data_IF_908199726098
#
_entry.id   IF_908199726098
#
_cell.length_a   1.000
_cell.length_b   1.000
_cell.length_c   1.000
_cell.angle_alpha   90.00
_cell.angle_beta   90.00
_cell.angle_gamma   90.00
#
_symmetry.space_group_name_H-M   'P 1'
#
loop_
_entity.id
_entity.type
_entity.pdbx_description
1 polymer ?
#
# COMPACT_ATOMS: atom_id res chain seq x y z
N UNK A 1 17.81 -15.45 -20.60
CA UNK A 1 18.65 -14.74 -20.19
C UNK A 1 18.31 -14.65 -18.69
N UNK A 2 19.66 -14.50 -18.28
CA UNK A 2 19.23 -14.63 -16.67
C UNK A 2 18.98 -12.96 -16.24
N UNK A 3 18.07 -13.09 -15.19
CA UNK A 3 17.47 -12.09 -14.76
C UNK A 3 17.99 -11.57 -13.28
N UNK A 4 18.13 -10.71 -13.04
CA UNK A 4 18.91 -10.35 -11.90
C UNK A 4 18.22 -9.93 -10.96
N UNK A 5 18.05 -10.50 -9.85
CA UNK A 5 17.22 -10.25 -8.79
C UNK A 5 17.78 -9.39 -7.50
N UNK A 6 17.71 -8.46 -6.80
CA UNK A 6 18.48 -7.36 -6.28
C UNK A 6 17.44 -7.60 -4.49
N UNK A 7 17.86 -8.18 -3.95
CA UNK A 7 17.71 -8.61 -2.79
C UNK A 7 18.32 -7.65 -1.79
N UNK A 8 17.40 -6.91 -0.80
CA UNK A 8 17.80 -6.07 0.19
C UNK A 8 17.61 -7.32 1.47
N UNK A 9 18.84 -8.25 1.25
CA UNK A 9 19.35 -8.98 2.83
C UNK A 9 19.66 -8.60 4.00
N UNK A 10 18.74 -8.16 4.92
CA UNK A 10 19.32 -7.30 6.24
C UNK A 10 19.39 -8.79 7.51
N UNK A 11 20.19 -9.32 7.24
CA UNK A 11 20.90 -10.34 8.07
C UNK A 11 21.10 -9.88 9.51
N UNK A 12 20.03 -9.78 10.64
CA UNK A 12 20.22 -9.49 11.33
C UNK A 12 20.79 -10.63 12.70
N UNK A 13 21.53 -10.16 13.29
CA UNK A 13 22.15 -10.68 14.40
C UNK A 13 21.58 -11.02 15.49
N UNK A 14 21.44 -12.31 15.77
CA UNK A 14 20.54 -12.49 17.09
C UNK A 14 21.86 -12.00 18.55
N UNK A 15 21.25 -11.15 19.23
CA UNK A 15 21.49 -10.64 20.50
C UNK A 15 20.90 -11.34 21.71
N UNK A 16 21.40 -12.15 22.39
CA UNK A 16 20.78 -12.85 23.71
C UNK A 16 20.17 -11.74 24.63
N UNK A 17 18.91 -12.06 25.06
CA UNK A 17 18.09 -10.70 26.03
C UNK A 17 17.89 -12.03 27.14
N UNK A 18 18.74 -11.95 28.27
CA UNK A 18 17.98 -12.89 29.37
C UNK A 18 17.04 -11.94 30.24
N UNK A 19 15.87 -12.79 30.85
CA UNK A 19 15.15 -12.32 31.88
C UNK A 19 14.51 -11.02 32.64
N UNK A 20 13.01 -11.25 32.35
CA UNK A 20 12.41 -11.21 33.05
C UNK A 20 11.88 -9.33 33.66
N UNK A 21 10.58 -8.86 33.47
CA UNK A 21 9.66 -9.28 34.17
C UNK A 21 8.37 -8.30 33.74
N UNK A 22 7.33 -8.59 34.06
CA UNK A 22 6.10 -8.11 33.67
C UNK A 22 5.08 -7.69 32.75
N UNK A 23 3.92 -8.71 32.86
CA UNK A 23 3.05 -8.55 31.51
C UNK A 23 2.46 -7.12 31.45
N UNK A 24 2.27 -6.78 30.39
CA UNK A 24 0.89 -5.65 29.60
C UNK A 24 0.69 -6.88 28.71
N UNK A 25 -0.58 -6.94 28.63
CA UNK A 25 -1.55 -7.75 27.45
C UNK A 25 -0.94 -7.23 25.71
N UNK A 26 -0.06 -7.49 25.67
CA UNK A 26 0.13 -7.12 24.16
C UNK A 26 -0.42 -8.12 23.38
N UNK A 27 -1.47 -7.95 22.87
CA UNK A 27 -2.36 -8.91 21.89
C UNK A 27 -1.06 -9.11 20.84
N UNK A 28 -0.67 -10.34 20.22
CA UNK A 28 0.17 -10.92 19.19
C UNK A 28 -0.33 -9.51 18.01
N UNK A 29 0.31 -8.94 17.67
CA UNK A 29 0.46 -8.37 16.29
C UNK A 29 0.82 -9.01 15.20
N UNK A 30 -0.37 -9.51 14.64
CA UNK A 30 -0.72 -10.97 13.74
C UNK A 30 0.38 -10.87 12.82
N UNK A 31 1.05 -12.02 12.20
CA UNK A 31 1.37 -11.62 11.11
C UNK A 31 0.42 -11.17 9.65
N UNK A 32 0.96 -9.55 9.29
CA UNK A 32 0.34 -9.23 8.49
C UNK A 32 -0.16 -10.13 7.16
N UNK A 33 -0.83 -9.91 6.47
CA UNK A 33 -1.42 -10.70 5.08
C UNK A 33 -0.07 -10.88 4.25
N UNK A 34 0.02 -12.34 4.23
CA UNK A 34 1.45 -12.56 3.35
C UNK A 34 1.68 -12.12 2.47
N UNK A 35 2.83 -12.25 1.18
CA UNK A 35 3.27 -11.98 0.24
C UNK A 35 2.40 -12.43 -0.87
N UNK A 36 2.44 -13.78 -0.85
CA UNK A 36 1.47 -14.83 -1.11
C UNK A 36 -0.09 -14.46 -1.50
N UNK A 37 -0.76 -14.08 -0.35
CA UNK A 37 -2.00 -13.56 -0.54
C UNK A 37 -2.06 -12.44 -1.04
N UNK A 38 -0.79 -11.31 -0.96
CA UNK A 38 -1.37 -10.01 -1.56
C UNK A 38 -1.23 -9.98 -3.44
N UNK A 39 -0.45 -11.64 -3.92
CA UNK A 39 -0.11 -11.55 -5.51
C UNK A 39 -1.35 -11.63 -6.06
N UNK A 40 -2.91 -11.79 -5.30
CA UNK A 40 -4.17 -12.12 -6.16
C UNK A 40 -4.66 -11.10 -6.22
N UNK A 41 -3.96 -9.89 -5.90
CA UNK A 41 -4.34 -8.39 -5.83
C UNK A 41 -3.35 -7.87 -7.10
N UNK A 42 -2.63 -8.69 -8.18
CA UNK A 42 -1.61 -8.32 -9.28
C UNK A 42 -1.90 -9.05 -10.27
N UNK A 43 -2.65 -8.33 -11.24
CA UNK A 43 -3.41 -9.19 -12.61
C UNK A 43 -2.38 -9.73 -13.46
N UNK A 44 -2.25 -11.12 -13.52
CA UNK A 44 -1.11 -11.79 -14.63
C UNK A 44 -1.64 -11.51 -16.04
N UNK A 45 -0.45 -10.19 -16.23
CA UNK A 45 -0.51 -9.14 -17.37
C UNK A 45 0.76 -9.12 -18.13
N UNK A 46 1.20 -8.84 -19.17
CA UNK A 46 2.57 -9.17 -19.52
C UNK A 46 3.86 -7.85 -19.04
N UNK A 47 2.59 -6.61 -18.10
CA UNK A 47 3.48 -5.66 -17.89
C UNK A 47 3.82 -6.29 -16.53
N UNK A 48 2.50 -6.73 -15.36
CA UNK A 48 3.03 -7.41 -14.24
C UNK A 48 4.13 -8.02 -14.33
N UNK A 49 4.48 -9.11 -15.30
CA UNK A 49 5.35 -9.72 -15.67
C UNK A 49 6.67 -9.19 -15.84
N UNK A 50 6.64 -7.88 -16.05
CA UNK A 50 7.86 -7.25 -17.24
C UNK A 50 8.38 -6.25 -15.95
N UNK A 51 7.79 -6.20 -14.91
CA UNK A 51 7.71 -4.96 -14.39
C UNK A 51 8.07 -5.55 -12.20
N UNK A 52 8.71 -4.79 -11.83
CA UNK A 52 8.95 -5.28 -10.50
C UNK A 52 7.73 -5.07 -9.99
N UNK A 53 7.60 -5.99 -8.48
CA UNK A 53 6.36 -5.68 -7.36
C UNK A 53 7.24 -5.48 -5.95
N UNK A 54 6.97 -4.40 -5.37
CA UNK A 54 7.45 -3.95 -3.90
C UNK A 54 6.36 -4.35 -3.27
N UNK A 55 7.01 -4.66 -2.10
CA UNK A 55 6.67 -5.21 -0.82
C UNK A 55 6.99 -5.30 0.35
N UNK A 56 6.04 -4.02 1.22
CA UNK A 56 6.49 -3.33 2.56
C UNK A 56 5.57 -4.05 3.69
N UNK A 57 6.35 -4.87 4.41
CA UNK A 57 5.63 -5.45 5.34
C UNK A 57 5.46 -4.35 6.57
N UNK A 58 5.19 -3.20 7.26
CA UNK A 58 5.10 -2.30 8.13
C UNK A 58 4.96 -2.84 9.34
N UNK A 59 3.75 -3.67 9.36
CA UNK A 59 4.18 -4.13 10.44
C UNK A 59 5.30 -4.64 11.12
N UNK A 60 6.14 -5.82 10.65
CA UNK A 60 7.26 -5.78 11.02
C UNK A 60 8.21 -4.53 10.68
N UNK A 61 8.19 -3.73 10.11
CA UNK A 61 9.16 -3.12 9.98
C UNK A 61 9.20 -1.76 11.38
N UNK A 62 7.76 -1.90 12.36
CA UNK A 62 7.64 -1.38 13.17
C UNK A 62 7.66 -2.35 14.36
N UNK A 63 7.75 -3.25 14.23
CA UNK A 63 8.46 -4.51 15.40
C UNK A 63 7.94 -4.10 17.05
N UNK A 64 7.08 -3.85 16.83
CA UNK A 64 6.78 -3.49 18.88
C UNK A 64 6.82 -1.79 19.23
N UNK A 65 7.19 -1.35 18.30
CA UNK A 65 7.24 0.24 18.16
C UNK A 65 5.89 0.73 18.10
N UNK A 66 4.75 0.80 18.50
CA UNK A 66 4.12 1.66 18.37
C UNK A 66 4.07 3.03 17.98
N UNK A 67 4.62 3.78 17.18
CA UNK A 67 4.89 5.21 17.04
C UNK A 67 3.67 5.91 17.54
N UNK A 68 3.95 6.31 18.68
CA UNK A 68 2.97 7.65 19.35
C UNK A 68 2.74 8.71 18.45
N UNK A 69 3.18 9.32 17.83
CA UNK A 69 3.27 10.69 17.31
C UNK A 69 3.81 10.15 15.43
N UNK A 70 3.63 11.41 15.01
CA UNK A 70 3.83 11.24 13.22
C UNK A 70 5.72 10.84 12.90
N UNK A 71 5.81 11.52 13.90
CA UNK A 71 7.67 11.74 13.97
C UNK A 71 7.95 10.76 13.87
N UNK A 72 7.62 9.94 14.72
CA UNK A 72 8.15 8.59 15.42
C UNK A 72 7.90 7.86 13.74
N UNK A 73 6.71 7.57 13.85
CA UNK A 73 6.20 6.94 12.20
C UNK A 73 7.54 6.84 11.17
N UNK A 74 7.64 8.50 10.89
CA UNK A 74 8.24 9.08 9.73
C UNK A 74 9.33 8.51 9.83
N UNK A 75 10.18 8.25 11.21
CA UNK A 75 11.76 7.71 11.68
C UNK A 75 11.65 6.21 10.75
N UNK A 76 10.85 5.34 11.28
CA UNK A 76 10.71 4.19 11.31
C UNK A 76 10.45 3.57 9.75
N UNK A 77 9.86 4.41 9.17
CA UNK A 77 9.18 4.32 7.81
C UNK A 77 10.23 4.55 6.65
N UNK A 78 11.30 5.63 6.90
CA UNK A 78 12.64 6.51 6.54
C UNK A 78 13.33 5.68 7.38
N UNK A 79 14.28 4.51 6.67
CA UNK A 79 15.44 4.42 7.54
C UNK A 79 16.77 5.42 6.61
N UNK A 80 17.04 5.67 7.78
CA UNK A 80 17.64 7.44 7.20
C UNK A 80 18.99 7.28 6.85
N UNK A 81 19.76 6.00 6.86
CA UNK A 81 21.25 5.55 6.95
C UNK A 81 20.87 5.46 5.13
N UNK A 82 20.12 4.83 4.82
CA UNK A 82 19.80 4.31 3.19
C UNK A 82 19.17 5.66 1.92
N UNK A 83 18.25 6.22 3.02
CA UNK A 83 16.92 6.59 2.47
C UNK A 83 16.22 6.06 1.84
N UNK A 84 15.78 4.54 1.97
CA UNK A 84 14.49 3.69 1.54
C UNK A 84 13.45 4.07 2.35
N UNK A 85 12.20 4.17 1.84
CA UNK A 85 11.37 4.41 2.29
C UNK A 85 10.07 3.34 2.02
N UNK A 86 9.58 2.46 3.11
CA UNK A 86 8.84 1.45 3.10
C UNK A 86 7.34 1.45 2.49
N UNK A 87 7.17 2.31 1.82
CA UNK A 87 5.71 2.88 1.31
C UNK A 87 5.53 2.92 -0.10
N UNK A 88 4.62 2.74 -0.88
CA UNK A 88 4.43 3.20 -2.19
C UNK A 88 4.26 4.42 -2.75
N UNK A 89 4.99 4.81 -3.71
CA UNK A 89 5.21 5.86 -4.46
C UNK A 89 3.97 6.97 -4.28
N UNK A 90 2.65 6.25 -3.85
CA UNK A 90 1.31 7.00 -3.74
C UNK A 90 1.46 7.83 -2.43
N UNK A 91 2.16 6.88 -2.15
CA UNK A 91 2.07 7.52 -0.01
C UNK A 91 3.08 7.80 0.34
N UNK A 92 4.43 7.76 -0.46
CA UNK A 92 5.30 8.09 0.01
C UNK A 92 5.55 9.56 0.37
N UNK A 93 5.02 9.98 -1.25
CA UNK A 93 5.04 11.14 -1.53
C UNK A 93 4.24 12.32 -0.41
N UNK A 94 3.44 12.34 -0.39
CA UNK A 94 2.50 12.69 0.90
C UNK A 94 2.77 12.82 2.34
N UNK A 95 3.76 11.50 2.89
CA UNK A 95 3.68 11.51 4.06
C UNK A 95 4.04 12.27 4.79
N UNK A 96 5.54 13.05 4.34
CA UNK A 96 5.85 14.22 5.32
C UNK A 96 4.78 15.48 5.15
N UNK A 97 3.60 15.73 4.59
CA UNK A 97 3.06 17.02 5.02
C UNK A 97 1.85 16.57 5.98
N UNK A 98 1.73 17.52 6.71
CA UNK A 98 0.78 17.25 8.04
C UNK A 98 -0.75 17.11 7.61
N UNK A 99 -1.26 17.69 6.66
CA UNK A 99 -2.74 17.19 5.78
C UNK A 99 -2.92 16.28 4.86
N UNK A 100 -1.36 15.68 5.09
CA UNK A 100 -1.84 13.79 4.32
C UNK A 100 -3.09 12.99 4.82
N UNK A 101 -3.19 13.16 6.07
CA UNK A 101 -3.73 11.75 6.78
C UNK A 101 -5.12 12.69 6.72
N UNK A 102 -5.38 13.93 6.86
CA UNK A 102 -6.85 14.88 6.73
C UNK A 102 -7.08 14.63 5.10
N UNK A 103 -6.57 14.73 4.37
CA UNK A 103 -6.72 14.16 2.98
C UNK A 103 -7.81 13.22 2.50
N UNK A 104 -6.31 12.14 2.86
CA UNK A 104 -6.54 10.41 2.54
C UNK A 104 -7.96 10.10 3.56
N UNK A 105 -7.85 10.67 4.46
CA UNK A 105 -8.97 10.13 5.64
C UNK A 105 -8.16 8.85 6.20
N UNK A 106 -6.81 8.76 6.28
CA UNK A 106 -5.78 7.62 7.20
C UNK A 106 -4.86 8.26 7.24
N UNK A 107 -4.46 7.54 8.06
CA UNK A 107 -2.50 7.55 8.40
C UNK A 107 -2.06 6.45 8.33
N UNK A 108 -0.58 6.47 7.93
CA UNK A 108 0.38 5.39 7.50
C UNK A 108 0.21 4.45 8.51
N UNK A 109 0.27 4.77 9.77
CA UNK A 109 -0.04 3.55 10.91
C UNK A 109 -1.43 2.42 10.97
N UNK A 110 -2.03 3.11 10.03
CA UNK A 110 -3.29 2.21 9.53
C UNK A 110 -3.01 1.30 8.64
N UNK A 111 -1.82 1.39 7.76
CA UNK A 111 -1.57 0.50 6.88
C UNK A 111 -0.36 -0.52 7.89
N UNK A 112 -0.94 -2.04 7.46
CA UNK A 112 -0.53 -2.93 7.94
C UNK A 112 0.70 -3.33 6.66
N UNK A 113 0.29 -3.36 5.64
CA UNK A 113 1.39 -4.23 4.42
C UNK A 113 0.76 -3.42 3.37
N UNK A 114 1.72 -3.39 2.60
CA UNK A 114 1.77 -2.71 1.06
C UNK A 114 2.70 -3.27 0.21
N UNK A 115 1.49 -3.05 -1.17
CA UNK A 115 2.47 -3.87 -2.57
C UNK A 115 2.04 -2.70 -3.35
N UNK A 116 2.94 -2.29 -4.33
CA UNK A 116 2.69 -1.28 -5.01
C UNK A 116 3.63 -2.16 -6.84
N UNK A 117 2.57 -2.07 -7.97
CA UNK A 117 2.94 -2.44 -9.01
C UNK A 117 2.74 -2.29 -10.20
N UNK A 118 3.23 -2.51 -11.72
CA UNK A 118 3.08 -1.48 -13.07
C UNK A 118 3.86 -0.72 -13.11
N UNK A 119 3.58 -0.04 -13.85
CA UNK A 119 4.33 1.48 -14.56
C UNK A 119 3.94 2.69 -14.83
N UNK A 120 4.17 3.94 -14.61
CA UNK A 120 3.20 5.10 -14.48
C UNK A 120 2.66 5.73 -16.32
N UNK A 121 1.80 5.87 -16.38
CA UNK A 121 0.65 6.18 -15.50
C UNK A 121 -0.35 4.92 -14.36
N UNK A 122 -0.24 4.00 -14.63
CA UNK A 122 -1.20 2.77 -14.65
C UNK A 122 -0.56 2.08 -12.94
N UNK A 123 0.17 2.56 -12.78
CA UNK A 123 1.02 1.94 -11.19
C UNK A 123 -0.18 2.05 -10.08
N UNK A 124 -0.21 0.85 -9.78
CA UNK A 124 -1.37 0.08 -8.48
C UNK A 124 -0.86 -0.09 -7.16
N UNK A 125 -1.02 0.88 -5.99
CA UNK A 125 -0.51 0.54 -5.25
C UNK A 125 -1.65 0.18 -4.12
N UNK A 126 -1.63 -1.07 -3.31
CA UNK A 126 -2.84 -1.87 -2.71
C UNK A 126 -2.31 -1.91 -1.03
N UNK A 127 -2.95 -1.40 -0.66
CA UNK A 127 -2.56 -1.09 1.10
C UNK A 127 -3.94 -2.15 1.70
N UNK A 128 -3.06 -2.54 2.81
CA UNK A 128 -3.80 -3.52 3.70
C UNK A 128 -3.78 -3.21 5.01
N UNK A 129 -4.72 -2.89 5.90
CA UNK A 129 -4.78 -2.04 6.89
C UNK A 129 -6.23 -1.64 7.23
N UNK A 130 -6.79 -0.26 8.44
CA UNK A 130 -7.93 -0.57 9.14
C UNK A 130 -8.88 0.36 8.79
N UNK A 131 -8.25 1.37 7.48
CA UNK A 131 -8.94 2.20 6.97
C UNK A 131 -10.24 2.02 6.04
N UNK A 132 -11.22 3.17 6.65
CA UNK A 132 -12.61 2.95 6.73
C UNK A 132 -13.13 3.72 5.11
N UNK A 133 -13.81 3.23 4.71
CA UNK A 133 -14.57 4.19 3.19
C UNK A 133 -15.00 5.39 3.60
N UNK A 134 -15.88 5.30 4.46
CA UNK A 134 -16.24 6.60 4.66
C UNK A 134 -15.21 7.72 5.45
N UNK A 135 -14.18 7.51 6.14
CA UNK A 135 -13.45 8.17 6.15
C UNK A 135 -12.38 9.37 5.34
N UNK A 136 -11.87 8.10 4.48
CA UNK A 136 -11.40 7.79 3.31
C UNK A 136 -12.23 9.38 2.23
N UNK A 137 -13.24 9.02 1.71
CA UNK A 137 -14.06 10.46 1.21
C UNK A 137 -14.36 11.34 1.59
N UNK A 138 -14.39 11.43 3.13
CA UNK A 138 -14.26 12.49 3.56
C UNK A 138 -13.19 13.30 3.83
N UNK A 139 -11.93 12.31 3.79
CA UNK A 139 -10.74 13.18 3.30
C UNK A 139 -10.55 13.81 1.87
N UNK A 140 -10.81 13.12 0.79
CA UNK A 140 -11.04 13.53 -0.38
C UNK A 140 -11.88 14.84 0.00
N UNK A 141 -12.89 14.39 0.07
CA UNK A 141 -13.80 15.75 0.02
C UNK A 141 -12.69 16.82 0.49
N UNK A 142 -12.82 16.88 1.41
CA UNK A 142 -11.88 18.12 2.51
C UNK A 142 -10.49 18.48 1.51
N UNK A 143 -9.88 17.46 0.33
CA UNK A 143 -8.68 17.86 -0.44
C UNK A 143 -8.82 19.06 -1.48
N UNK A 144 -8.05 19.48 -1.80
CA UNK A 144 -8.17 20.75 -3.06
C UNK A 144 -8.97 19.58 -3.98
N UNK A 145 -10.06 20.43 -4.68
CA UNK A 145 -10.59 19.93 -5.69
C UNK A 145 -11.61 18.81 -5.41
N UNK A 146 -11.50 18.17 -4.15
CA UNK A 146 -12.09 17.24 -3.46
C UNK A 146 -13.95 17.43 -3.44
N UNK A 147 -14.46 18.61 -3.91
CA UNK A 147 -16.00 18.73 -3.98
C UNK A 147 -16.22 18.21 -5.25
N UNK A 148 -15.44 17.68 -6.10
CA UNK A 148 -15.68 16.95 -7.35
C UNK A 148 -15.62 15.39 -6.78
N UNK A 149 -15.48 14.92 -5.74
CA UNK A 149 -15.28 13.30 -5.57
C UNK A 149 -16.80 12.66 -5.85
N UNK A 150 -16.68 11.60 -6.65
CA UNK A 150 -17.73 10.96 -6.66
C UNK A 150 -17.14 9.16 -6.15
N UNK A 151 -18.89 8.65 -5.76
CA UNK A 151 -18.38 7.59 -5.63
C UNK A 151 -18.87 6.60 -6.07
N UNK A 152 -18.94 5.16 -6.11
CA UNK A 152 -19.79 4.52 -6.97
C UNK A 152 -19.89 2.92 -6.11
N UNK A 153 -20.70 2.66 -5.57
CA UNK A 153 -20.90 1.24 -5.10
C UNK A 153 -20.99 0.28 -5.96
N UNK A 154 -20.59 -1.45 -6.05
CA UNK A 154 -20.60 -2.11 -6.88
C UNK A 154 -20.30 -3.29 -6.15
N UNK A 155 -21.45 -4.37 -5.63
CA UNK A 155 -21.37 -5.16 -4.79
C UNK A 155 -20.84 -5.33 -3.33
N UNK A 156 -19.85 -5.95 -3.13
CA UNK A 156 -19.02 -5.40 -1.36
C UNK A 156 -18.04 -4.38 -2.01
N UNK A 157 -17.33 -3.47 -3.18
CA UNK A 157 -16.43 -2.67 -3.33
C UNK A 157 -16.85 -1.02 -3.37
N UNK A 158 -16.63 -0.18 -2.83
CA UNK A 158 -16.61 1.32 -3.18
C UNK A 158 -15.34 1.87 -3.81
N UNK A 159 -15.74 2.33 -4.96
CA UNK A 159 -14.94 3.28 -5.50
C UNK A 159 -15.26 4.44 -5.60
N UNK A 160 -14.04 5.02 -5.24
CA UNK A 160 -14.15 6.57 -5.09
C UNK A 160 -12.99 7.05 -6.13
N UNK A 161 -13.59 8.19 -7.01
CA UNK A 161 -12.81 8.76 -7.86
C UNK A 161 -12.30 10.54 -7.82
N UNK A 162 -11.82 10.98 -8.21
CA UNK A 162 -11.22 12.67 -7.86
C UNK A 162 -11.11 13.04 -9.38
N UNK A 163 -11.22 14.19 -9.87
CA UNK A 163 -10.60 14.51 -11.99
C UNK A 163 -10.58 13.38 -12.60
N UNK A 164 -10.22 13.60 -13.94
CA UNK A 164 -10.85 12.79 -15.07
C UNK A 164 -9.29 11.63 -15.54
N UNK A 165 -9.80 10.45 -15.90
CA UNK A 165 -8.67 9.66 -16.27
C UNK A 165 -7.73 10.27 -17.13
N UNK A 166 -6.01 10.31 -17.11
CA UNK A 166 -5.19 11.04 -17.64
C UNK A 166 -5.25 12.40 -17.29
N UNK A 167 -5.83 13.35 -16.98
CA UNK A 167 -5.98 14.34 -16.79
C UNK A 167 -4.72 15.05 -15.82
N UNK A 168 -4.41 15.99 -16.02
CA UNK A 168 -3.92 17.11 -14.63
C UNK A 168 -4.07 18.22 -14.40
N UNK A 169 -4.51 18.25 -12.86
CA UNK A 169 -5.64 19.50 -12.45
C UNK A 169 -4.38 20.54 -11.72
N UNK A 170 -3.33 21.49 -12.34
CA UNK A 170 -2.69 21.82 -11.33
C UNK A 170 -3.61 22.98 -10.24
N UNK A 171 -4.30 22.83 -10.29
CA UNK A 171 -5.11 24.01 -9.74
C UNK A 171 -5.11 23.36 -8.49
N UNK A 172 -5.71 22.05 -8.00
CA UNK A 172 -5.77 21.42 -7.02
C UNK A 172 -4.85 20.07 -6.58
N UNK A 173 -3.72 20.65 -6.44
CA UNK A 173 -2.21 20.04 -6.00
C UNK A 173 -2.56 19.86 -4.87
N UNK A 174 -2.44 18.35 -3.71
CA UNK A 174 -2.23 18.27 -2.39
C UNK A 174 -1.30 16.84 -2.29
N UNK A 175 -1.26 16.77 -0.78
CA UNK A 175 -0.44 15.46 -0.76
C UNK A 175 -0.82 14.40 -1.25
N UNK A 176 -1.74 14.12 -1.99
CA UNK A 176 -2.75 13.07 -1.95
C UNK A 176 -2.67 12.71 -3.75
N UNK A 177 -2.50 14.04 -3.70
CA UNK A 177 -2.67 14.56 -5.54
C UNK A 177 -1.58 15.01 -6.36
N UNK A 178 -0.59 14.81 -6.31
CA UNK A 178 0.87 15.10 -6.38
C UNK A 178 0.88 15.73 -8.07
N UNK A 179 1.05 17.10 -8.27
CA UNK A 179 0.57 17.83 -9.97
C UNK A 179 -0.71 17.59 -9.95
N UNK A 180 -1.47 17.60 -9.27
CA UNK A 180 -3.02 17.70 -9.80
C UNK A 180 -3.35 16.40 -10.29
N UNK A 181 -2.37 15.03 -10.74
CA UNK A 181 -3.18 14.09 -11.01
C UNK A 181 -4.24 13.68 -10.56
N UNK A 182 -5.11 12.65 -11.45
CA UNK A 182 -6.53 12.10 -11.08
C UNK A 182 -5.98 10.84 -9.79
N UNK A 183 -7.06 10.82 -9.16
CA UNK A 183 -7.20 9.50 -8.11
C UNK A 183 -8.32 8.86 -8.38
N UNK A 184 -7.70 7.48 -8.25
CA UNK A 184 -8.90 6.44 -8.41
C UNK A 184 -8.68 5.37 -7.63
N UNK A 185 -9.35 5.24 -6.61
CA UNK A 185 -9.61 4.31 -5.19
C UNK A 185 -10.61 3.26 -5.09
N UNK A 186 -10.43 2.51 -4.62
CA UNK A 186 -11.33 1.26 -4.92
C UNK A 186 -11.20 0.49 -3.11
N UNK A 187 -12.18 0.26 -2.80
CA UNK A 187 -11.75 -0.09 -1.08
C UNK A 187 -12.75 -1.57 -1.24
N UNK A 188 -12.22 -2.31 -0.51
CA UNK A 188 -13.31 -3.86 -0.33
C UNK A 188 -12.54 -4.31 1.13
N UNK A 189 -13.39 -4.33 1.86
CA UNK A 189 -13.00 -4.69 3.66
C UNK A 189 -11.88 -4.03 3.73
N UNK A 190 -10.59 -4.54 4.26
CA UNK A 190 -9.89 -3.85 4.98
C UNK A 190 -8.27 -3.26 3.60
N UNK A 191 -8.70 -3.68 2.86
CA UNK A 191 -8.15 -3.65 1.41
C UNK A 191 -8.24 -2.11 0.75
N UNK A 192 -7.36 -1.29 0.52
CA UNK A 192 -7.77 0.05 -0.70
C UNK A 192 -6.74 0.27 -1.65
N UNK A 193 -7.16 -0.12 -3.06
CA UNK A 193 -6.63 0.04 -3.82
C UNK A 193 -6.47 1.56 -4.27
N UNK A 194 -4.90 1.85 -4.75
CA UNK A 194 -4.60 3.56 -5.02
C UNK A 194 -3.75 3.48 -6.58
N UNK A 195 -4.57 4.12 -7.56
CA UNK A 195 -4.52 3.92 -8.93
C UNK A 195 -4.61 5.63 -9.38
N UNK A 196 -4.43 5.47 -10.82
CA UNK A 196 -4.79 7.15 -11.45
C UNK A 196 -5.24 6.93 -12.66
N UNK A 197 -5.88 5.81 -13.24
CA UNK A 197 -6.92 5.23 -14.25
C UNK A 197 -7.78 4.21 -13.54
N UNK A 198 -9.21 4.40 -13.83
CA UNK A 198 -10.22 3.08 -13.13
C UNK A 198 -10.25 1.91 -14.13
N UNK A 199 -9.34 1.77 -15.05
CA UNK A 199 -8.92 0.02 -15.48
C UNK A 199 -8.11 -0.49 -14.77
N UNK A 200 -6.61 0.48 -13.92
CA UNK A 200 -5.77 0.13 -13.76
C UNK A 200 -6.38 -1.24 -11.98
N UNK A 201 -6.94 0.30 -11.44
CA UNK A 201 -7.82 -0.52 -10.21
C UNK A 201 -9.06 -1.57 -10.76
N UNK A 202 -9.85 -1.53 -11.15
CA UNK A 202 -10.84 -2.47 -11.53
C UNK A 202 -9.77 -3.80 -11.97
N UNK A 203 -8.96 -3.87 -12.83
CA UNK A 203 -7.84 -5.15 -13.00
C UNK A 203 -7.82 -5.47 -11.70
N UNK A 204 -7.05 -4.99 -11.05
CA UNK A 204 -6.70 -4.92 -9.57
C UNK A 204 -7.79 -5.67 -8.67
N UNK A 205 -8.48 -5.34 -8.33
CA UNK A 205 -10.15 -5.34 -7.94
C UNK A 205 -10.71 -6.84 -8.47
N UNK A 206 -10.42 -7.29 -9.65
CA UNK A 206 -10.95 -8.46 -10.62
C UNK A 206 -10.28 -9.05 -10.32
N UNK A 207 -8.61 -9.31 -10.56
CA UNK A 207 -7.91 -10.26 -10.43
C UNK A 207 -8.52 -11.09 -8.87
N UNK A 208 -8.55 -10.03 -7.65
CA UNK A 208 -8.92 -10.73 -6.45
C UNK A 208 -10.04 -11.13 -6.12
N UNK A 209 -11.27 -11.21 -7.17
CA UNK A 209 -13.01 -11.14 -7.08
C UNK A 209 -12.55 -12.59 -8.18
N UNK A 210 -11.02 -13.08 -8.10
CA UNK A 210 -10.96 -14.67 -9.56
C UNK A 210 -12.20 -13.96 -10.90
N UNK A 211 -11.68 -12.75 -11.24
CA UNK A 211 -12.70 -12.51 -12.63
C UNK A 211 -11.42 -12.37 -13.99
N UNK A 212 -10.32 -12.34 -13.43
CA UNK A 212 -9.03 -12.47 -14.34
C UNK A 212 -8.17 -13.42 -13.67
N UNK A 213 -7.34 -13.65 -14.59
CA UNK A 213 -5.90 -14.53 -13.92
C UNK A 213 -4.68 -13.44 -13.02
N UNK A 214 -4.40 -13.87 -11.90
CA UNK A 214 -3.49 -13.12 -10.67
C UNK A 214 -2.10 -14.31 -10.64
N UNK A 215 -1.24 -12.76 -10.94
CA UNK A 215 0.42 -13.43 -10.34
C UNK A 215 0.26 -14.83 -9.57
N UNK A 216 -0.68 -14.74 -8.51
CA UNK A 216 -0.72 -16.08 -7.49
C UNK A 216 -0.90 -16.72 -7.95
N UNK A 217 -1.48 -17.19 -9.64
CA UNK A 217 -2.05 -18.65 -10.18
C UNK A 217 -0.77 -18.92 -10.95
N UNK A 218 0.48 -18.39 -10.60
CA UNK A 218 1.45 -18.66 -11.17
C UNK A 218 2.74 -19.46 -10.39
N UNK A 219 2.80 -20.33 -10.30
CA UNK A 219 3.65 -21.40 -9.25
C UNK A 219 5.25 -20.69 -8.82
N UNK A 220 5.77 -19.92 -10.30
CA UNK A 220 7.18 -19.76 -9.37
C UNK A 220 6.70 -18.13 -8.96
N UNK A 221 6.05 -17.85 -9.33
CA UNK A 221 5.61 -16.16 -8.24
C UNK A 221 5.57 -16.67 -7.05
N UNK A 222 4.10 -17.72 -6.58
CA UNK A 222 3.87 -18.38 -5.49
C UNK A 222 5.25 -18.74 -4.43
N UNK A 223 5.88 -19.51 -4.94
CA UNK A 223 7.23 -20.03 -4.86
C UNK A 223 8.12 -19.35 -4.24
N UNK A 224 8.21 -17.89 -4.41
CA UNK A 224 9.38 -17.06 -4.50
C UNK A 224 8.52 -16.32 -3.30
N UNK A 225 7.28 -16.14 -3.97
CA UNK A 225 6.50 -15.23 -2.18
C UNK A 225 6.61 -16.12 -1.07
N UNK A 226 6.09 -17.36 -1.14
CA UNK A 226 6.42 -18.34 0.14
C UNK A 226 7.53 -18.26 0.45
N UNK A 227 8.45 -18.37 -0.12
CA UNK A 227 10.01 -18.68 0.24
C UNK A 227 10.45 -16.85 0.86
N UNK A 228 9.71 -16.24 0.34
CA UNK A 228 10.05 -14.65 1.04
C UNK A 228 9.21 -14.58 2.36
N UNK A 229 7.89 -15.17 2.70
CA UNK A 229 6.89 -15.18 3.71
C UNK A 229 7.56 -15.67 4.89
N UNK A 230 7.85 -17.28 4.53
CA UNK A 230 8.94 -17.91 5.41
C UNK A 230 10.10 -17.57 6.30
N UNK A 231 10.90 -16.26 5.24
CA UNK A 231 12.29 -15.60 5.86
C UNK A 231 12.03 -14.57 6.15
N UNK A 232 10.61 -14.35 7.32
CA UNK A 232 10.31 -13.04 8.50
C UNK A 232 10.68 -13.93 9.32
#
# INVERSE_FOLDING_TARGET
MKRLWVLGSSVLLLVPACSDSNGSGSSPIGDGPSLAGLLHAVPDTADSRGNPVYYGNLTVVRAGQLPDNFDDDLALLVENSSGQVFLPDAVRSGIREPEFAQYAGFDTRQIAVALEYGVLPDTVAVLVGTMKSGAVEKGLEASPGGEATTKEQVGAVTYLSLGDDGASDLGSVSPIRRVGQPLRLAIEGDTLYWGRTRASVEAAVGAVANAAPSLADDANYLAVAGALDAAK
#
